data_IF_057062494705
#
_entry.id   IF_057062494705
#
_cell.length_a   1.000
_cell.length_b   1.000
_cell.length_c   1.000
_cell.angle_alpha   90.00
_cell.angle_beta   90.00
_cell.angle_gamma   90.00
#
_symmetry.space_group_name_H-M   'P 1'
#
loop_
_entity.id
_entity.type
_entity.pdbx_description
1 polymer ?
#
# COMPACT_ATOMS: atom_id res chain seq x y z
N UNK A 1 -4.47 -15.36 -3.75
CA UNK A 1 -3.07 -14.88 -4.10
C UNK A 1 -2.44 -15.67 -3.67
N UNK A 2 -0.91 -16.16 -4.91
CA UNK A 2 -0.12 -16.78 -4.79
C UNK A 2 1.08 -16.43 -4.05
N UNK A 3 1.38 -14.93 -3.86
CA UNK A 3 2.54 -14.25 -3.33
C UNK A 3 2.88 -14.22 -2.11
N UNK A 4 4.34 -15.09 -2.00
CA UNK A 4 4.71 -15.51 -1.11
C UNK A 4 4.78 -14.39 -0.13
N UNK A 5 5.43 -12.92 -0.44
CA UNK A 5 5.91 -12.18 0.11
C UNK A 5 4.49 -11.11 0.88
N UNK A 6 3.85 -11.41 -0.01
CA UNK A 6 2.04 -10.86 0.56
C UNK A 6 1.70 -12.10 1.59
N UNK A 7 2.15 -13.51 1.49
CA UNK A 7 1.62 -13.90 2.51
C UNK A 7 2.33 -14.40 4.18
N UNK A 8 3.83 -13.56 3.85
CA UNK A 8 4.55 -13.16 5.06
C UNK A 8 4.01 -11.88 5.35
N UNK A 9 3.91 -10.86 4.76
CA UNK A 9 3.28 -9.29 5.33
C UNK A 9 1.81 -10.06 6.00
N UNK A 10 1.27 -10.34 5.88
CA UNK A 10 -0.08 -11.03 7.01
C UNK A 10 0.02 -11.10 8.30
N UNK A 11 1.68 -11.89 8.44
CA UNK A 11 1.63 -12.10 9.96
C UNK A 11 2.81 -11.30 10.66
N UNK A 12 3.67 -10.67 9.56
CA UNK A 12 4.72 -9.63 10.14
C UNK A 12 4.76 -8.36 9.42
N UNK A 13 4.87 -7.51 10.59
CA UNK A 13 4.19 -6.08 10.03
C UNK A 13 4.90 -5.61 9.18
N UNK A 14 6.25 -5.89 9.81
CA UNK A 14 7.80 -5.20 9.20
C UNK A 14 8.66 -6.30 7.96
N UNK A 15 7.34 -7.22 7.42
CA UNK A 15 7.51 -8.16 6.04
C UNK A 15 8.80 -6.75 5.13
N UNK A 16 9.94 -6.89 4.87
CA UNK A 16 10.38 -6.37 3.85
C UNK A 16 10.48 -6.71 1.99
N UNK A 17 9.77 -8.00 1.90
CA UNK A 17 9.65 -8.49 0.75
C UNK A 17 8.31 -8.10 -0.47
N UNK A 18 9.37 -7.71 -1.15
CA UNK A 18 8.18 -7.19 -2.23
C UNK A 18 8.78 -7.64 -3.64
N UNK A 19 7.20 -7.73 -4.65
CA UNK A 19 7.31 -7.96 -6.12
C UNK A 19 6.82 -6.63 -7.15
N UNK A 20 7.35 -6.48 -8.04
CA UNK A 20 7.03 -4.84 -8.46
C UNK A 20 6.03 -5.65 -9.64
N UNK A 21 5.54 -6.70 -10.02
CA UNK A 21 4.66 -6.81 -10.64
C UNK A 21 3.41 -7.42 -10.20
N UNK A 22 3.43 -7.91 -8.59
CA UNK A 22 2.37 -8.40 -7.28
C UNK A 22 1.11 -6.76 -7.12
N UNK A 23 0.23 -7.10 -7.83
CA UNK A 23 -0.58 -6.04 -6.88
C UNK A 23 -0.31 -5.70 -5.53
N UNK A 24 -0.46 -7.04 -4.90
CA UNK A 24 -0.62 -6.64 -3.20
C UNK A 24 0.54 -6.29 -2.85
N UNK A 25 1.92 -6.67 -3.54
CA UNK A 25 2.89 -5.32 -2.99
C UNK A 25 3.19 -4.04 -3.40
N UNK A 26 2.53 -3.64 -4.64
CA UNK A 26 2.68 -2.54 -4.79
C UNK A 26 1.26 -1.81 -4.03
N UNK A 27 0.40 -2.37 -3.20
CA UNK A 27 -0.97 -1.86 -2.82
C UNK A 27 -0.19 -1.58 -1.37
N UNK A 28 0.86 -2.65 -1.19
CA UNK A 28 1.38 -2.17 0.64
C UNK A 28 2.46 -1.40 0.45
N UNK A 29 3.55 -1.43 -0.69
CA UNK A 29 4.52 -0.29 -0.40
C UNK A 29 4.33 0.89 -0.54
N UNK A 30 2.69 1.46 -1.59
CA UNK A 30 2.40 2.56 -0.99
C UNK A 30 1.92 2.97 0.27
N UNK A 31 0.98 1.43 1.05
CA UNK A 31 0.15 2.16 2.30
C UNK A 31 1.65 2.41 3.47
N UNK A 32 2.49 1.50 3.27
CA UNK A 32 4.05 2.22 4.14
C UNK A 32 4.62 3.12 3.93
N UNK A 33 4.25 3.87 2.46
CA UNK A 33 5.41 4.93 1.87
C UNK A 33 5.14 6.18 1.93
N UNK A 34 5.90 7.31 1.79
CA UNK A 34 5.47 8.40 2.27
C UNK A 34 4.41 9.10 1.29
N UNK A 35 4.39 8.66 0.39
CA UNK A 35 3.43 9.36 -0.34
C UNK A 35 2.09 9.38 0.27
N UNK A 36 1.59 8.36 0.68
CA UNK A 36 0.46 7.65 0.95
C UNK A 36 0.73 8.25 2.70
N UNK A 37 1.85 8.45 3.28
CA UNK A 37 1.81 9.49 4.54
C UNK A 37 1.21 10.59 4.59
N UNK A 38 2.13 11.37 3.34
CA UNK A 38 1.49 12.93 3.17
C UNK A 38 0.56 13.03 2.65
N UNK A 39 -0.58 12.17 2.21
CA UNK A 39 -1.60 12.10 1.87
C UNK A 39 -2.93 11.90 2.97
N UNK A 40 -2.27 11.26 4.11
CA UNK A 40 -3.02 11.18 5.45
C UNK A 40 -3.01 12.51 6.38
N UNK A 41 -1.35 13.04 6.27
CA UNK A 41 -1.62 14.32 7.20
C UNK A 41 -2.11 14.90 6.38
N UNK A 42 -1.98 15.14 4.74
CA UNK A 42 -2.57 16.39 4.38
C UNK A 42 -4.41 16.23 4.15
N UNK A 43 -5.07 15.27 4.61
CA UNK A 43 -6.25 14.45 4.38
C UNK A 43 -6.64 14.91 3.01
N UNK A 44 -5.87 14.38 2.13
CA UNK A 44 -6.25 14.78 0.59
C UNK A 44 -5.53 13.83 0.17
N UNK A 45 -5.91 13.17 -0.99
CA UNK A 45 -5.59 12.87 -2.48
C UNK A 45 -4.20 14.06 -2.91
N UNK A 46 -3.05 14.18 -2.50
CA UNK A 46 -2.09 14.73 -3.23
C UNK A 46 -1.90 14.62 -4.44
N UNK A 47 -1.21 15.37 -5.21
CA UNK A 47 -0.73 15.15 -6.55
C UNK A 47 0.11 13.93 -6.39
N UNK A 48 1.52 14.06 -5.27
CA UNK A 48 2.37 13.12 -5.43
C UNK A 48 1.76 11.59 -5.17
N UNK A 49 1.00 11.87 -4.24
CA UNK A 49 -0.38 10.19 -4.26
C UNK A 49 -0.97 9.78 -5.15
N UNK A 50 -1.56 10.99 -5.83
CA UNK A 50 -2.11 11.02 -7.34
C UNK A 50 -1.17 9.98 -8.17
N UNK A 51 -0.45 10.46 -8.49
CA UNK A 51 0.59 10.39 -9.54
C UNK A 51 1.33 9.25 -9.53
N UNK A 52 2.01 9.05 -7.88
CA UNK A 52 2.14 6.82 -7.97
C UNK A 52 0.86 5.97 -8.22
N UNK A 53 0.01 6.56 -7.93
CA UNK A 53 -1.33 5.74 -8.05
C UNK A 53 -1.92 5.18 -9.34
N UNK A 54 -1.70 6.61 -10.41
CA UNK A 54 -1.66 6.14 -11.40
C UNK A 54 -0.59 5.57 -12.28
N UNK A 55 0.79 5.51 -11.48
CA UNK A 55 1.53 5.18 -12.28
C UNK A 55 1.88 3.70 -12.47
N UNK A 56 1.20 2.80 -10.96
CA UNK A 56 0.97 1.50 -10.39
C UNK A 56 0.10 0.85 -11.47
N UNK A 57 -1.36 1.65 -11.01
CA UNK A 57 -2.58 1.10 -11.44
C UNK A 57 -3.94 1.38 -12.70
N UNK A 58 -3.26 2.74 -12.93
CA UNK A 58 -3.65 3.35 -14.35
C UNK A 58 -4.84 3.78 -14.26
N UNK A 59 -6.22 3.50 -14.66
CA UNK A 59 -7.21 3.98 -14.61
C UNK A 59 -7.93 3.43 -13.27
N UNK A 60 -7.43 2.33 -12.86
CA UNK A 60 -7.45 1.79 -11.36
C UNK A 60 -7.45 2.11 -10.32
N UNK A 61 -6.56 3.32 -10.25
CA UNK A 61 -5.78 3.99 -9.49
C UNK A 61 -7.32 4.38 -7.97
N UNK A 62 -8.64 4.88 -8.16
CA UNK A 62 -9.12 4.95 -7.32
C UNK A 62 -9.42 3.91 -6.45
N UNK A 63 -9.44 2.74 -7.24
CA UNK A 63 -10.25 1.26 -6.50
C UNK A 63 -9.16 0.96 -5.69
N UNK A 64 -7.52 0.81 -6.29
CA UNK A 64 -6.55 1.19 -5.60
C UNK A 64 -6.30 1.56 -4.56
N UNK A 65 -6.59 2.83 -4.68
CA UNK A 65 -6.58 3.50 -3.30
C UNK A 65 -7.58 3.76 -1.70
N UNK A 66 -8.59 3.00 -2.39
CA UNK A 66 -9.31 2.06 -1.46
C UNK A 66 -8.56 1.02 -0.91
N UNK A 67 -7.93 -0.11 -1.25
CA UNK A 67 -7.16 -1.01 -1.43
C UNK A 67 -5.61 -0.67 0.07
N UNK A 68 -5.33 0.70 -0.94
CA UNK A 68 -4.39 1.44 -0.12
C UNK A 68 -4.37 1.46 1.31
N UNK A 69 -5.78 2.27 1.59
CA UNK A 69 -6.25 2.56 2.69
C UNK A 69 -6.48 1.66 3.83
N UNK A 70 -7.12 0.45 3.40
CA UNK A 70 -7.61 -0.66 3.70
C UNK A 70 -5.89 -1.54 4.51
N UNK A 71 -4.73 -1.32 3.46
CA UNK A 71 -4.23 -2.04 3.94
C UNK A 71 -3.31 -1.37 5.15
N UNK A 72 -3.23 -0.08 4.67
CA UNK A 72 -2.60 0.99 5.68
C UNK A 72 -3.30 0.63 7.07
N UNK A 73 -4.74 0.40 7.21
CA UNK A 73 -5.24 0.71 8.21
C UNK A 73 -4.80 -1.14 8.48
N UNK A 74 -5.08 -2.21 7.78
CA UNK A 74 -4.16 -3.36 8.17
C UNK A 74 -3.23 -3.52 8.93
N UNK A 75 -2.07 -2.76 8.67
CA UNK A 75 -0.92 -2.69 9.25
C UNK A 75 -1.08 -1.90 10.23
N UNK A 76 -1.18 -1.12 10.58
CA UNK A 76 -1.37 -0.07 12.13
C UNK A 76 -2.35 -1.13 12.73
N UNK A 77 -3.08 -1.68 12.52
CA UNK A 77 -3.95 -2.76 13.55
C UNK A 77 -3.19 -3.80 13.69
N UNK A 78 -2.29 -4.02 13.50
CA UNK A 78 -1.05 -4.91 13.84
C UNK A 78 -0.10 -4.90 14.84
N UNK A 79 -0.10 -5.45 16.12
CA UNK A 79 0.72 -5.67 16.88
C UNK A 79 2.20 -5.59 16.49
N UNK A 80 3.21 -5.01 16.70
CA UNK A 80 4.90 -4.69 16.78
C UNK A 80 5.22 -6.19 17.23
N UNK A 81 5.65 -7.32 16.59
CA UNK A 81 6.47 -8.56 16.92
C UNK A 81 7.53 -8.22 17.98
#
# INVERSE_FOLDING_TARGET
>A
MTCQDCHQAQTAKHWGGYHADCHGCQVRSLASGPAYFSAVQANAITGQYRGALQALFGEGWKQAHEEVKAEHARLAAMPDP
#
